data_IF_678092205097
#
_entry.id   IF_678092205097
#
_cell.length_a   1.000
_cell.length_b   1.000
_cell.length_c   1.000
_cell.angle_alpha   90.00
_cell.angle_beta   90.00
_cell.angle_gamma   90.00
#
_symmetry.space_group_name_H-M   'P 1'
#
loop_
_entity.id
_entity.type
_entity.pdbx_description
1 polymer ?
#
# COMPACT_ATOMS: atom_id res chain seq x y z
N UNK A 1 -6.64 -8.98 -8.38
CA UNK A 1 -6.64 -9.35 -9.94
C UNK A 1 -5.30 -7.61 -10.23
N UNK A 2 -5.31 -6.82 -9.52
CA UNK A 2 -4.67 -5.67 -9.89
C UNK A 2 -3.33 -5.49 -9.21
N UNK A 3 -3.12 -6.25 -7.89
CA UNK A 3 -1.70 -6.26 -7.53
C UNK A 3 -1.03 -7.92 -8.26
N UNK A 4 -0.25 -7.15 -8.56
CA UNK A 4 0.67 -8.41 -9.88
C UNK A 4 2.32 -8.63 -8.87
N UNK A 5 2.87 -10.09 -9.57
CA UNK A 5 4.09 -9.96 -8.86
C UNK A 5 5.40 -9.02 -9.72
N UNK A 6 6.08 -8.60 -8.28
CA UNK A 6 6.56 -7.53 -8.55
C UNK A 6 6.07 -6.17 -7.71
N UNK A 7 4.92 -5.85 -7.48
CA UNK A 7 4.47 -4.84 -7.38
C UNK A 7 4.22 -4.67 -5.83
N UNK A 8 4.41 -4.01 -5.05
CA UNK A 8 4.47 -3.67 -3.52
C UNK A 8 2.97 -3.03 -2.52
N UNK A 9 3.31 -4.00 -1.50
CA UNK A 9 1.75 -3.40 -0.74
C UNK A 9 2.44 -2.55 0.65
N UNK A 10 2.47 -1.34 1.11
CA UNK A 10 2.94 -0.70 2.11
C UNK A 10 0.93 -0.69 3.17
N UNK A 11 1.00 -1.49 3.90
CA UNK A 11 -0.76 -1.38 4.44
C UNK A 11 -0.16 -1.64 5.76
N UNK A 12 -2.00 -1.74 6.78
CA UNK A 12 -1.68 -2.14 7.89
C UNK A 12 -2.39 -3.18 8.18
N UNK A 13 -3.39 -3.38 9.39
CA UNK A 13 -3.42 -4.32 10.05
C UNK A 13 -5.47 -4.70 9.46
N UNK A 14 -6.01 -4.05 8.88
CA UNK A 14 -7.45 -3.91 8.37
C UNK A 14 -7.15 -4.80 6.44
N UNK A 15 -5.96 -5.07 6.11
CA UNK A 15 -5.88 -5.65 4.84
C UNK A 15 -6.01 -7.29 5.56
N UNK A 16 -6.05 -7.90 6.70
CA UNK A 16 -6.06 -9.15 6.67
C UNK A 16 -7.08 -10.06 5.46
N UNK A 17 -8.29 -9.43 4.60
CA UNK A 17 -8.79 -10.31 4.08
C UNK A 17 -8.17 -10.29 2.58
N UNK A 18 -7.08 -9.20 2.08
CA UNK A 18 -6.60 -9.13 1.11
C UNK A 18 -5.32 -9.88 1.36
N UNK A 19 -4.79 -10.28 2.30
CA UNK A 19 -3.35 -11.16 2.32
C UNK A 19 -3.81 -12.15 1.77
N UNK A 20 -4.99 -12.20 2.80
CA UNK A 20 -5.35 -13.89 2.46
C UNK A 20 -5.92 -14.23 1.10
N UNK A 21 -6.62 -13.04 0.81
CA UNK A 21 -7.31 -13.50 -0.52
C UNK A 21 -6.10 -13.22 -2.14
N UNK A 22 -4.88 -12.64 -1.67
CA UNK A 22 -3.85 -13.12 -2.36
C UNK A 22 -3.07 -14.04 -2.02
N UNK A 23 -3.64 -15.27 -1.14
CA UNK A 23 -2.47 -15.98 -0.80
C UNK A 23 -1.13 -15.41 -0.18
N UNK A 24 -1.16 -14.61 -0.21
CA UNK A 24 0.18 -14.04 0.95
C UNK A 24 0.37 -14.31 2.08
N UNK A 25 -0.84 -14.64 2.88
CA UNK A 25 -0.56 -15.24 3.98
C UNK A 25 -1.90 -16.28 3.80
N UNK A 26 -1.41 -17.52 4.74
CA UNK A 26 -2.81 -18.49 5.23
C UNK A 26 -3.55 -18.21 6.11
N UNK A 27 -5.07 -18.98 6.68
CA UNK A 27 -5.41 -19.07 7.82
C UNK A 27 -4.43 -19.44 9.08
N UNK A 28 -3.45 -20.72 8.93
CA UNK A 28 -2.92 -21.17 10.29
C UNK A 28 -1.60 -20.00 10.52
N UNK A 29 -1.27 -19.69 9.07
CA UNK A 29 -0.10 -18.29 9.61
C UNK A 29 -0.47 -16.96 10.36
N UNK A 30 -2.18 -16.98 10.01
CA UNK A 30 -2.52 -15.91 10.85
C UNK A 30 -3.07 -16.03 12.20
N UNK A 31 -2.99 -17.41 12.13
CA UNK A 31 -3.57 -18.15 13.62
C UNK A 31 -2.01 -18.03 14.87
N UNK A 32 -0.79 -18.83 13.59
CA UNK A 32 0.03 -19.02 14.37
C UNK A 32 1.17 -17.13 14.83
N UNK A 33 0.40 -15.58 13.95
CA UNK A 33 0.95 -14.97 14.35
C UNK A 33 0.20 -14.24 15.61
N UNK A 34 -1.16 -14.78 15.55
CA UNK A 34 -2.36 -14.59 16.33
C UNK A 34 -1.88 -14.89 18.29
N UNK A 35 -1.56 -16.17 18.44
CA UNK A 35 -0.25 -16.82 19.13
C UNK A 35 0.45 -16.77 19.56
N UNK A 36 1.35 -15.69 18.97
CA UNK A 36 3.06 -15.45 19.03
C UNK A 36 4.07 -16.36 18.92
N UNK A 37 3.43 -17.35 17.81
CA UNK A 37 4.32 -18.96 17.66
C UNK A 37 5.70 -18.11 16.98
N UNK A 38 6.73 -18.27 17.85
CA UNK A 38 8.24 -17.92 16.81
C UNK A 38 8.64 -19.16 16.46
N UNK A 39 8.22 -19.87 15.44
CA UNK A 39 8.33 -20.72 14.57
C UNK A 39 8.55 -19.58 13.37
N UNK A 40 9.43 -19.93 12.66
CA UNK A 40 9.56 -18.97 11.23
C UNK A 40 8.90 -19.85 9.96
N UNK A 41 8.66 -21.37 9.91
CA UNK A 41 7.75 -21.83 9.34
C UNK A 41 6.45 -21.50 9.57
N UNK A 42 5.93 -21.07 10.46
CA UNK A 42 4.46 -21.02 11.12
C UNK A 42 3.87 -19.55 10.83
N UNK A 43 4.72 -18.70 11.65
CA UNK A 43 4.79 -17.52 11.30
C UNK A 43 5.81 -16.72 10.79
N UNK A 44 5.95 -16.81 9.46
CA UNK A 44 7.06 -16.41 8.35
C UNK A 44 7.40 -14.48 8.60
N UNK A 45 6.16 -13.74 8.74
CA UNK A 45 5.79 -12.62 8.72
C UNK A 45 6.90 -11.99 9.96
N UNK A 46 6.35 -12.13 10.96
CA UNK A 46 7.15 -11.56 12.27
C UNK A 46 7.55 -12.52 13.30
N UNK A 47 7.61 -13.90 13.23
CA UNK A 47 7.88 -14.75 14.21
C UNK A 47 7.61 -14.15 15.70
N UNK A 48 6.42 -14.14 15.93
CA UNK A 48 5.84 -13.99 17.38
C UNK A 48 6.29 -12.98 17.55
N UNK A 49 6.44 -11.67 16.83
CA UNK A 49 7.85 -10.48 17.35
C UNK A 49 6.23 -9.48 17.28
N UNK A 50 5.63 -9.39 16.24
CA UNK A 50 4.75 -8.41 15.93
C UNK A 50 3.04 -8.59 16.27
N UNK A 51 2.60 -7.50 16.56
CA UNK A 51 0.82 -7.92 16.61
C UNK A 51 0.31 -8.71 15.33
N UNK A 52 -0.79 -9.40 15.99
CA UNK A 52 -1.63 -10.30 14.96
C UNK A 52 -1.91 -9.08 14.08
N UNK A 53 -1.86 -9.39 12.21
CA UNK A 53 -2.44 -8.99 11.40
C UNK A 53 -1.09 -8.03 10.98
N UNK A 54 -0.01 -7.92 10.72
CA UNK A 54 0.82 -7.51 10.65
C UNK A 54 1.78 -8.36 10.06
N UNK A 55 1.84 -8.07 8.53
CA UNK A 55 2.81 -8.67 7.57
C UNK A 55 3.73 -8.38 6.86
N UNK A 56 5.04 -9.34 6.16
CA UNK A 56 5.70 -8.89 5.62
C UNK A 56 6.09 -10.29 4.88
N UNK A 57 6.75 -9.77 3.44
CA UNK A 57 7.31 -10.43 2.55
C UNK A 57 8.66 -10.70 2.80
N UNK A 58 9.27 -12.08 2.46
CA UNK A 58 10.85 -12.39 2.55
C UNK A 58 11.68 -11.79 1.48
N UNK A 59 12.08 -10.51 1.99
CA UNK A 59 13.17 -10.09 0.47
C UNK A 59 14.67 -10.86 0.43
N UNK A 60 15.07 -11.74 1.40
CA UNK A 60 15.69 -11.95 1.25
C UNK A 60 15.90 -13.74 1.77
N UNK A 61 17.09 -14.63 1.04
CA UNK A 61 16.94 -16.07 1.27
C UNK A 61 18.21 -16.01 2.76
N UNK A 62 17.76 -17.54 3.26
CA UNK A 62 18.68 -17.82 4.67
C UNK A 62 20.09 -17.70 4.47
N UNK A 63 21.17 -17.01 3.58
CA UNK A 63 21.75 -16.89 3.15
C UNK A 63 22.89 -15.26 2.67
N UNK A 64 21.46 -14.43 2.53
CA UNK A 64 21.32 -13.00 2.42
C UNK A 64 20.84 -12.43 0.97
N UNK A 65 21.06 -13.33 0.09
CA UNK A 65 20.77 -12.87 -1.38
C UNK A 65 19.11 -12.43 -1.41
N UNK A 66 19.39 -11.75 -2.38
CA UNK A 66 17.90 -10.76 -2.52
C UNK A 66 17.00 -12.36 -3.53
N UNK A 67 16.10 -12.36 -2.52
CA UNK A 67 14.80 -13.04 -3.60
C UNK A 67 14.10 -12.38 -4.79
N UNK A 68 13.67 -12.99 -5.58
CA UNK A 68 13.47 -12.40 -7.38
C UNK A 68 12.56 -12.03 -6.98
N UNK A 69 12.11 -10.88 -6.18
CA UNK A 69 10.85 -9.69 -6.16
C UNK A 69 10.08 -9.86 -6.98
N UNK A 70 10.35 -9.56 -8.35
CA UNK A 70 9.71 -9.49 -9.79
C UNK A 70 8.37 -10.82 -9.64
N UNK A 71 9.43 -11.85 -9.12
CA UNK A 71 8.49 -13.14 -8.97
C UNK A 71 7.45 -13.58 -8.12
N UNK A 72 6.94 -12.18 -7.29
CA UNK A 72 6.88 -12.41 -6.12
C UNK A 72 5.87 -11.29 -5.79
N UNK A 73 4.38 -11.41 -4.84
CA UNK A 73 3.58 -10.52 -4.36
C UNK A 73 4.06 -9.87 -3.02
N UNK A 74 4.86 -8.50 -3.21
CA UNK A 74 5.39 -7.88 -1.82
C UNK A 74 4.71 -6.96 -1.24
N UNK A 75 5.03 -7.30 0.20
CA UNK A 75 4.90 -6.52 1.18
C UNK A 75 5.17 -5.74 2.13
N UNK A 76 5.62 -4.73 2.32
CA UNK A 76 7.20 -4.19 3.05
C UNK A 76 6.22 -4.47 4.54
N UNK A 77 7.11 -4.61 5.54
CA UNK A 77 6.63 -5.39 7.04
C UNK A 77 5.90 -3.87 7.71
N UNK A 78 4.71 -4.59 8.11
CA UNK A 78 3.74 -3.90 8.63
C UNK A 78 4.17 -2.62 9.87
N UNK A 79 3.70 -1.78 10.05
CA UNK A 79 3.94 -1.18 11.33
C UNK A 79 2.82 -0.82 12.03
N UNK A 80 3.23 -0.91 13.26
CA UNK A 80 1.74 0.11 14.61
C UNK A 80 1.82 1.47 14.23
N UNK A 81 3.10 2.30 14.35
CA UNK A 81 2.81 3.85 14.23
C UNK A 81 1.54 4.24 13.25
N UNK A 82 0.30 4.85 13.68
CA UNK A 82 -0.26 5.46 12.46
C UNK A 82 0.05 6.12 11.10
N UNK A 83 -0.11 5.73 10.09
CA UNK A 83 0.39 6.28 9.02
C UNK A 83 1.61 6.56 8.63
N UNK A 84 2.30 5.57 9.35
CA UNK A 84 3.55 5.25 9.42
C UNK A 84 3.67 4.32 7.96
N UNK A 85 2.52 3.49 7.19
CA UNK A 85 3.26 3.33 6.44
C UNK A 85 3.07 3.95 5.44
N UNK A 86 2.55 5.19 4.74
CA UNK A 86 2.62 6.05 3.81
C UNK A 86 4.03 6.66 3.14
N UNK A 87 4.78 7.18 3.95
CA UNK A 87 6.34 7.93 4.03
C UNK A 87 6.90 6.22 3.10
N UNK A 88 6.63 4.92 3.47
CA UNK A 88 7.28 4.14 3.35
C UNK A 88 7.11 3.74 1.76
N UNK A 89 5.26 3.78 1.68
CA UNK A 89 4.57 3.24 0.08
C UNK A 89 5.79 4.24 -1.08
N UNK A 90 5.52 5.82 0.15
CA UNK A 90 5.57 6.89 -1.67
C UNK A 90 7.45 6.63 -1.94
N UNK A 91 8.51 6.13 -0.73
CA UNK A 91 9.50 5.44 -0.85
C UNK A 91 9.77 4.25 -1.99
N UNK A 92 8.66 3.25 -1.64
CA UNK A 92 8.89 1.91 -2.47
C UNK A 92 8.10 2.43 -4.42
N UNK A 93 7.35 3.82 -4.12
CA UNK A 93 6.92 4.48 -5.17
C UNK A 93 8.23 4.72 -6.50
N UNK A 94 8.38 5.41 -5.53
CA UNK A 94 9.84 6.50 -6.15
C UNK A 94 11.03 5.37 -6.36
N UNK A 95 11.35 4.22 -5.55
CA UNK A 95 12.02 3.18 -5.91
C UNK A 95 11.82 2.79 -7.38
N UNK A 96 10.54 2.03 -7.59
CA UNK A 96 9.84 2.25 -8.75
C UNK A 96 10.92 2.79 -10.12
N UNK A 97 10.10 4.18 -9.80
CA UNK A 97 10.71 5.07 -11.21
C UNK A 97 12.07 5.30 -11.57
N UNK A 98 12.35 5.38 -10.35
CA UNK A 98 14.19 5.11 -10.00
C UNK A 98 14.94 4.05 -11.13
N UNK A 99 13.69 2.90 -10.87
CA UNK A 99 14.12 1.46 -11.74
C UNK A 99 14.48 1.55 -13.13
N UNK A 100 13.34 2.68 -13.29
CA UNK A 100 12.65 3.05 -14.36
C UNK A 100 13.63 3.90 -15.24
N UNK A 101 14.09 5.07 -14.74
CA UNK A 101 14.86 6.15 -15.17
C UNK A 101 16.82 6.02 -15.23
N UNK A 102 16.85 5.01 -14.07
CA UNK A 102 18.40 4.90 -14.21
C UNK A 102 18.92 3.61 -14.70
N UNK A 103 19.75 4.02 -16.25
CA UNK A 103 20.12 2.72 -17.19
C UNK A 103 20.63 1.67 -15.85
N UNK A 104 21.86 2.12 -15.25
CA UNK A 104 22.89 1.07 -14.29
C UNK A 104 21.76 0.17 -13.84
N UNK A 105 20.39 0.41 -13.10
CA UNK A 105 19.71 -0.41 -12.09
C UNK A 105 18.79 -1.53 -13.37
N UNK A 106 19.09 -1.49 -14.47
CA UNK A 106 18.61 -2.59 -15.14
C UNK A 106 19.33 -3.86 -15.11
N UNK A 107 20.23 -3.76 -14.68
CA UNK A 107 21.19 -4.90 -14.72
C UNK A 107 20.05 -5.79 -13.36
N UNK A 108 19.38 -5.41 -12.47
CA UNK A 108 18.68 -5.73 -11.16
C UNK A 108 17.85 -6.49 -11.54
N UNK A 109 17.27 -7.25 -12.99
CA UNK A 109 15.93 -7.82 -12.99
C UNK A 109 15.37 -8.64 -11.85
N UNK A 110 15.82 -9.11 -10.74
CA UNK A 110 15.49 -9.62 -10.14
C UNK A 110 14.42 -8.75 -8.83
N UNK A 111 15.07 -7.12 -8.75
CA UNK A 111 14.69 -6.91 -7.98
C UNK A 111 13.48 -5.64 -8.61
N UNK A 112 13.54 -5.29 -9.85
CA UNK A 112 12.58 -4.90 -10.68
C UNK A 112 12.61 -5.32 -11.92
N UNK A 113 10.73 -5.02 -12.15
CA UNK A 113 10.64 -5.40 -13.93
C UNK A 113 11.05 -3.86 -14.65
N UNK A 114 12.01 -3.05 -14.92
CA UNK A 114 12.04 -2.05 -15.29
C UNK A 114 11.26 -0.85 -14.74
N UNK A 115 10.65 -0.68 -13.32
CA UNK A 115 10.42 0.33 -12.71
C UNK A 115 8.88 0.32 -13.12
N UNK A 116 8.06 -0.73 -13.42
CA UNK A 116 6.86 -0.89 -13.81
C UNK A 116 5.84 -1.49 -12.75
N UNK A 117 6.69 -1.51 -11.79
CA UNK A 117 5.27 -1.85 -10.38
C UNK A 117 4.98 -0.85 -10.07
N UNK A 118 3.70 -1.17 -8.77
CA UNK A 118 2.89 -0.05 -8.10
C UNK A 118 3.25 -0.20 -7.07
N UNK A 119 3.26 0.59 -6.24
CA UNK A 119 2.70 0.51 -4.82
C UNK A 119 1.13 0.69 -4.50
N UNK A 120 1.05 -0.15 -3.63
CA UNK A 120 -0.17 -0.01 -3.14
C UNK A 120 -0.16 0.33 -2.00
N UNK A 121 -1.12 1.49 -1.09
CA UNK A 121 -0.83 1.63 -0.04
C UNK A 121 -2.44 1.69 0.65
N UNK A 122 -2.72 0.71 1.97
CA UNK A 122 -4.04 0.80 2.32
C UNK A 122 -3.41 1.52 3.84
N UNK A 123 -5.15 2.99 4.10
CA UNK A 123 -5.26 3.13 5.23
C UNK A 123 -6.26 3.61 5.72
N UNK A 124 -6.63 3.79 7.01
CA UNK A 124 -7.78 4.19 7.44
C UNK A 124 -8.24 5.37 7.71
N UNK A 125 -9.91 6.02 7.46
CA UNK A 125 -10.20 6.95 7.29
C UNK A 125 -9.74 8.19 8.75
N UNK A 126 -10.15 7.66 9.82
CA UNK A 126 -9.35 8.34 11.05
C UNK A 126 -7.87 8.56 10.73
N UNK A 127 -6.81 7.62 9.93
CA UNK A 127 -5.51 7.75 10.05
C UNK A 127 -5.14 9.08 9.29
N UNK A 128 -5.94 9.51 8.16
CA UNK A 128 -5.57 10.27 7.25
C UNK A 128 -5.84 11.63 8.11
N UNK A 129 -5.90 11.94 9.09
CA UNK A 129 -5.62 13.42 10.43
C UNK A 129 -4.34 13.00 10.71
N UNK A 130 -3.24 12.43 10.39
CA UNK A 130 -1.96 12.22 11.17
C UNK A 130 -1.62 13.09 9.62
N UNK A 131 -0.22 14.44 10.37
CA UNK A 131 0.79 14.64 9.06
C UNK A 131 1.10 13.99 8.13
N UNK A 132 2.00 12.56 8.32
CA UNK A 132 2.17 12.36 7.12
C UNK A 132 1.57 11.35 6.09
N UNK A 133 -0.12 11.44 5.93
CA UNK A 133 -1.18 11.31 5.23
C UNK A 133 -0.65 12.64 4.06
N UNK A 134 -0.77 13.82 4.65
CA UNK A 134 -0.64 15.14 4.33
C UNK A 134 0.73 15.59 3.05
N UNK A 135 1.35 15.22 4.06
CA UNK A 135 2.84 15.32 3.14
C UNK A 135 3.01 14.44 2.16
N UNK A 136 3.07 12.96 2.08
CA UNK A 136 2.92 12.05 1.33
C UNK A 136 1.82 12.18 0.62
N UNK A 137 0.49 13.07 0.57
CA UNK A 137 -0.13 12.94 -0.54
C UNK A 137 0.20 14.74 -1.56
N UNK A 138 0.63 15.22 -0.71
CA UNK A 138 1.60 16.21 -1.27
C UNK A 138 2.62 16.08 -2.65
N UNK A 139 3.54 15.15 -1.27
CA UNK A 139 4.66 14.58 -2.52
C UNK A 139 4.35 13.77 -4.04
N UNK A 140 3.51 13.09 -3.51
CA UNK A 140 3.71 12.11 -4.40
C UNK A 140 2.67 12.73 -6.01
N UNK A 141 1.46 14.10 -4.99
CA UNK A 141 1.22 14.83 -6.36
C UNK A 141 2.37 15.11 -7.16
N UNK A 142 3.41 16.15 -5.97
CA UNK A 142 4.48 16.74 -6.91
C UNK A 142 5.34 15.71 -7.77
N UNK A 143 5.51 14.71 -7.19
CA UNK A 143 6.47 13.81 -7.58
C UNK A 143 6.09 12.72 -8.51
N UNK A 144 4.92 13.07 -9.02
CA UNK A 144 3.96 12.03 -10.01
C UNK A 144 4.52 10.46 -9.81
N UNK A 145 4.34 9.80 -8.72
CA UNK A 145 4.97 8.72 -8.46
C UNK A 145 3.77 7.53 -8.84
N UNK A 146 4.02 6.34 -8.77
CA UNK A 146 3.58 5.65 -9.33
C UNK A 146 2.79 4.85 -8.02
N UNK A 147 2.15 5.00 -7.13
CA UNK A 147 1.59 5.14 -5.75
C UNK A 147 -0.39 4.95 -6.02
N UNK A 148 -0.70 3.94 -5.58
CA UNK A 148 -1.89 3.92 -5.34
C UNK A 148 -2.62 3.62 -3.98
N UNK A 149 -3.07 5.01 -3.17
CA UNK A 149 -3.58 5.38 -1.81
C UNK A 149 -5.15 4.74 -1.87
N UNK A 150 -5.34 3.84 -1.22
CA UNK A 150 -6.85 3.65 -1.01
C UNK A 150 -7.06 3.80 0.55
N UNK A 151 -8.19 4.46 0.75
CA UNK A 151 -8.69 5.03 2.07
C UNK A 151 -10.27 4.08 2.30
N UNK A 152 -10.03 3.14 3.23
CA UNK A 152 -10.85 2.36 4.33
C UNK A 152 -11.96 3.40 4.82
N UNK A 153 -13.06 4.13 3.95
CA UNK A 153 -13.31 4.97 5.05
C UNK A 153 -14.98 4.54 5.39
N UNK A 154 -15.16 3.99 7.03
CA UNK A 154 -15.74 3.39 7.79
C UNK A 154 -17.03 4.57 8.35
N UNK A 155 -16.69 5.76 8.37
CA UNK A 155 -16.90 6.61 9.21
C UNK A 155 -16.58 6.89 10.33
N UNK A 156 -15.89 5.93 11.15
CA UNK A 156 -15.55 6.10 12.72
C UNK A 156 -13.82 5.69 12.46
N UNK A 157 -13.31 6.43 13.56
CA UNK A 157 -11.54 6.02 14.34
C UNK A 157 -12.24 5.59 15.68
N UNK A 158 -12.17 4.20 15.67
CA UNK A 158 -12.09 3.06 17.08
C UNK A 158 -13.84 3.70 17.20
N UNK A 159 -13.98 5.05 17.93
CA UNK A 159 -15.50 5.34 18.23
C UNK A 159 -15.59 6.65 18.15
N UNK A 160 -14.74 7.24 17.67
CA UNK A 160 -14.49 8.65 16.85
C UNK A 160 -15.57 8.74 15.85
N UNK A 161 -16.62 9.42 15.49
CA UNK A 161 -17.19 9.88 14.48
C UNK A 161 -16.00 10.75 13.37
N UNK A 162 -15.88 10.83 11.59
CA UNK A 162 -15.40 11.21 11.26
C UNK A 162 -15.36 12.62 10.98
N UNK A 163 -16.91 13.13 11.57
CA UNK A 163 -16.95 14.42 11.34
C UNK A 163 -16.38 15.79 12.49
N UNK A 164 -15.72 14.71 13.44
CA UNK A 164 -15.05 14.98 14.37
C UNK A 164 -13.29 15.41 14.27
N UNK A 165 -13.52 14.56 13.11
CA UNK A 165 -11.71 14.20 12.83
C UNK A 165 -11.60 14.94 11.44
N UNK A 166 -12.54 15.07 10.19
CA UNK A 166 -11.85 15.49 9.36
C UNK A 166 -13.25 16.62 8.81
N UNK A 167 -12.11 18.00 8.42
CA UNK A 167 -13.07 18.59 7.58
C UNK A 167 -13.85 18.55 7.07
N UNK A 168 -14.66 19.35 6.85
CA UNK A 168 -16.25 18.64 5.72
C UNK A 168 -16.88 17.51 6.03
N UNK A 169 -16.13 16.65 6.96
CA UNK A 169 -17.13 15.37 7.33
C UNK A 169 -16.18 14.59 6.13
N UNK A 170 -15.75 15.02 4.75
CA UNK A 170 -15.69 14.00 3.95
C UNK A 170 -13.86 14.23 3.53
N UNK A 171 -13.40 12.96 3.52
CA UNK A 171 -11.68 12.98 3.26
C UNK A 171 -11.57 13.43 1.53
N UNK A 172 -12.55 13.11 0.79
CA UNK A 172 -12.65 13.37 -1.16
C UNK A 172 -12.50 14.85 -0.65
N UNK A 173 -13.71 15.43 -0.33
CA UNK A 173 -13.58 16.85 -0.05
C UNK A 173 -12.37 17.67 -0.01
N UNK A 174 -11.80 17.10 1.11
CA UNK A 174 -10.28 17.63 1.96
C UNK A 174 -9.54 17.70 0.96
N UNK A 175 -9.57 16.30 -0.09
CA UNK A 175 -8.73 16.55 -1.05
C UNK A 175 -8.89 16.86 -2.12
N UNK A 176 -9.87 18.04 -2.62
CA UNK A 176 -10.25 18.21 -3.39
C UNK A 176 -8.97 19.24 -4.66
N UNK A 177 -8.39 19.69 -3.60
CA UNK A 177 -7.25 20.59 -3.98
C UNK A 177 -6.10 19.93 -4.47
N UNK A 178 -5.85 18.46 -4.28
CA UNK A 178 -5.10 17.84 -5.10
C UNK A 178 -5.52 17.37 -6.36
N UNK A 179 -6.47 17.34 -6.67
CA UNK A 179 -7.28 16.61 -7.95
C UNK A 179 -6.41 17.02 -8.80
N UNK A 180 -5.64 16.49 -9.78
CA UNK A 180 -5.16 16.62 -11.23
C UNK A 180 -6.14 17.87 -11.63
N UNK A 181 -6.01 18.56 -12.58
CA UNK A 181 -6.34 19.33 -13.45
C UNK A 181 -5.76 20.34 -14.67
N UNK A 182 -6.41 20.20 -16.21
CA UNK A 182 -5.34 20.88 -17.26
C UNK A 182 -4.75 21.42 -17.29
N UNK A 183 -3.52 21.06 -17.36
CA UNK A 183 -1.58 21.82 -17.34
C UNK A 183 -1.43 21.93 -15.83
N UNK A 184 -1.85 21.02 -15.22
CA UNK A 184 -1.26 20.84 -13.40
C UNK A 184 -0.96 20.08 -13.10
N UNK A 185 0.13 19.57 -12.02
CA UNK A 185 0.15 18.11 -11.33
C UNK A 185 -0.69 18.05 -10.43
N UNK A 186 -1.04 16.82 -9.54
CA UNK A 186 -2.30 16.24 -8.94
C UNK A 186 -2.13 14.83 -9.10
N UNK A 187 -3.59 14.46 -8.53
CA UNK A 187 -3.92 13.44 -8.29
C UNK A 187 -4.88 12.85 -8.66
N UNK A 188 -5.36 11.77 -9.14
CA UNK A 188 -6.46 11.28 -9.65
C UNK A 188 -7.19 10.97 -8.42
N UNK A 189 -8.47 11.20 -8.23
CA UNK A 189 -9.15 11.06 -7.44
C UNK A 189 -10.44 10.53 -7.09
N UNK A 190 -10.18 8.86 -6.91
CA UNK A 190 -11.73 8.47 -6.94
C UNK A 190 -12.55 8.15 -5.77
N UNK A 191 -14.28 8.35 -6.22
CA UNK A 191 -15.48 7.30 -5.30
C UNK A 191 -15.81 6.55 -5.35
N UNK A 192 -15.28 5.82 -4.49
CA UNK A 192 -16.78 4.62 -4.59
C UNK A 192 -17.25 4.00 -3.29
N UNK A 193 -18.41 3.50 -3.91
CA UNK A 193 -19.15 2.56 -2.48
C UNK A 193 -18.73 1.58 -2.62
N UNK A 194 -18.92 0.73 -1.30
CA UNK A 194 -17.51 -0.56 -1.08
C UNK A 194 -18.44 -1.51 -1.18
N UNK A 195 -20.09 -1.21 -1.55
CA UNK A 195 -20.85 -2.31 -2.06
C UNK A 195 -20.72 -2.47 -3.72
N UNK A 196 -20.53 -1.26 -3.62
CA UNK A 196 -20.38 -1.57 -5.67
C UNK A 196 -19.82 -2.36 -6.38
N UNK A 197 -19.60 -3.49 -6.15
CA UNK A 197 -18.32 -4.76 -6.84
C UNK A 197 -17.83 -3.96 -7.86
N UNK A 198 -18.52 -4.37 -9.32
CA UNK A 198 -18.51 -3.54 -10.70
C UNK A 198 -17.78 -2.27 -10.32
N UNK A 199 -18.38 -0.91 -10.32
CA UNK A 199 -18.00 0.19 -9.85
C UNK A 199 -16.68 0.30 -9.14
N UNK A 200 -16.14 -0.60 -8.51
CA UNK A 200 -14.52 -0.61 -7.57
C UNK A 200 -13.97 -1.25 -8.98
N UNK A 201 -14.49 -2.32 -9.39
CA UNK A 201 -13.21 -3.17 -10.55
C UNK A 201 -12.91 -1.93 -11.60
N UNK A 202 -14.06 -1.19 -11.79
CA UNK A 202 -13.58 0.23 -12.85
C UNK A 202 -12.81 0.54 -12.67
N UNK A 203 -13.33 1.64 -11.25
CA UNK A 203 -11.96 2.41 -10.71
C UNK A 203 -10.68 1.67 -10.31
N UNK A 204 -10.65 0.74 -9.94
CA UNK A 204 -9.22 0.31 -9.70
C UNK A 204 -8.40 -0.16 -11.18
N UNK A 205 -9.29 -0.72 -12.09
CA UNK A 205 -8.89 -0.73 -13.53
C UNK A 205 -8.36 0.33 -13.91
N UNK A 206 -9.11 1.31 -13.67
CA UNK A 206 -8.50 3.06 -14.01
C UNK A 206 -7.28 3.29 -13.44
N UNK A 207 -7.65 3.26 -11.81
CA UNK A 207 -6.49 3.98 -11.22
C UNK A 207 -5.21 3.39 -11.03
N UNK A 208 -4.83 2.34 -11.49
CA UNK A 208 -4.15 1.59 -10.66
C UNK A 208 -3.30 0.95 -12.56
N UNK A 209 -3.88 1.50 -13.37
CA UNK A 209 -3.18 1.50 -14.94
C UNK A 209 -2.26 2.76 -15.01
N UNK A 210 -3.67 4.21 -14.55
CA UNK A 210 -3.14 4.86 -14.60
C UNK A 210 -1.50 5.55 -13.68
N UNK A 211 -1.64 5.43 -12.63
CA UNK A 211 -0.38 5.06 -11.63
C UNK A 211 0.70 3.72 -12.50
N UNK A 212 1.30 2.87 -12.65
CA UNK A 212 1.90 2.06 -13.49
C UNK A 212 2.29 3.06 -14.85
N UNK A 213 1.46 4.10 -15.76
CA UNK A 213 2.07 4.75 -16.62
C UNK A 213 3.15 6.17 -16.30
N UNK A 214 2.58 6.52 -15.12
CA UNK A 214 3.39 7.36 -14.23
C UNK A 214 4.60 7.46 -13.64
#
# INVERSE_FOLDING_TARGET
>A
KFFNPGDWRSGYYRDQSWMLASAVTTPEQFFSQLYGDPNVEHDFHSVGRNMNSHYATKNRDQNGNWAALTAQLNTAADMAPTAGQMPRALGLAAASKTFRNVEELKEFANLSNNGNEVCFCTIGDASTSEGHFWEVVNAAAVMQEPLAIFIWDDGYGISVPKAMQTTKASISEALKGFQIEQGTNGLNIYKVKAWDYAGMCEVFDEGIRLARQT
#
